data_IF_559545844576
#
_entry.id   IF_559545844576
#
_cell.length_a   1.000
_cell.length_b   1.000
_cell.length_c   1.000
_cell.angle_alpha   90.00
_cell.angle_beta   90.00
_cell.angle_gamma   90.00
#
_symmetry.space_group_name_H-M   'P 1'
#
loop_
_entity.id
_entity.type
_entity.pdbx_description
1 polymer ?
#
# COMPACT_ATOMS: atom_id res chain seq x y z
N UNK A 1 2.27 -54.33 -30.65
CA UNK A 1 2.86 -53.14 -30.93
C UNK A 1 4.03 -52.91 -29.75
N UNK A 2 5.31 -53.11 -30.43
CA UNK A 2 5.84 -53.10 -29.56
C UNK A 2 6.54 -52.34 -28.18
N UNK A 3 6.95 -53.19 -26.98
CA UNK A 3 7.28 -52.36 -26.02
C UNK A 3 8.64 -51.53 -25.98
N UNK A 4 9.31 -51.12 -27.70
CA UNK A 4 10.22 -50.57 -27.58
C UNK A 4 9.71 -48.92 -28.11
N UNK A 5 8.53 -49.21 -28.80
CA UNK A 5 7.62 -48.04 -29.20
C UNK A 5 7.09 -47.25 -28.34
N UNK A 6 6.51 -47.81 -27.51
CA UNK A 6 5.90 -47.39 -26.28
C UNK A 6 7.01 -46.17 -25.11
N UNK A 7 8.30 -47.16 -24.79
CA UNK A 7 9.30 -46.64 -24.29
C UNK A 7 10.31 -45.36 -24.86
N UNK A 8 9.53 -44.90 -26.46
CA UNK A 8 10.45 -44.07 -27.43
C UNK A 8 8.85 -42.84 -26.70
N UNK A 9 7.66 -43.60 -26.71
CA UNK A 9 6.87 -41.79 -26.79
C UNK A 9 6.75 -41.66 -25.74
N UNK A 10 6.90 -42.32 -24.36
CA UNK A 10 7.38 -41.56 -22.85
C UNK A 10 8.21 -41.04 -22.91
N UNK A 11 9.49 -41.55 -23.13
CA UNK A 11 10.26 -40.51 -23.38
C UNK A 11 10.11 -39.54 -24.19
N UNK A 12 10.02 -39.53 -25.16
CA UNK A 12 9.61 -37.93 -25.84
C UNK A 12 8.63 -37.06 -25.03
N UNK A 13 7.78 -38.50 -24.65
CA UNK A 13 6.81 -36.65 -23.72
C UNK A 13 7.61 -36.16 -22.30
N UNK A 14 8.14 -37.23 -21.69
CA UNK A 14 9.01 -36.59 -20.36
C UNK A 14 9.94 -35.43 -21.00
N UNK A 15 10.36 -35.66 -22.27
CA UNK A 15 11.53 -34.62 -22.85
C UNK A 15 10.50 -33.37 -23.02
N UNK A 16 9.73 -33.19 -23.83
CA UNK A 16 8.77 -32.18 -23.82
C UNK A 16 7.73 -31.92 -22.73
N UNK A 17 7.20 -32.81 -21.74
CA UNK A 17 6.84 -32.09 -20.73
C UNK A 17 7.75 -30.99 -19.65
N UNK A 18 9.32 -31.89 -19.58
CA UNK A 18 10.70 -31.27 -18.66
C UNK A 18 10.82 -29.83 -19.37
N UNK A 19 10.95 -30.14 -21.06
CA UNK A 19 11.24 -28.28 -22.11
C UNK A 19 10.27 -27.08 -22.11
N UNK A 20 9.14 -28.56 -21.34
CA UNK A 20 7.61 -27.55 -21.28
C UNK A 20 7.76 -26.56 -19.60
N UNK A 21 7.71 -27.20 -18.87
CA UNK A 21 8.39 -26.62 -17.53
C UNK A 21 8.88 -25.42 -17.77
N UNK A 22 10.12 -25.60 -17.91
CA UNK A 22 11.70 -25.03 -18.01
C UNK A 22 11.47 -23.91 -18.96
N UNK A 23 10.40 -23.62 -19.97
CA UNK A 23 10.41 -22.62 -20.80
C UNK A 23 9.59 -22.00 -19.85
N UNK A 24 8.23 -22.47 -19.34
CA UNK A 24 7.63 -21.42 -18.26
C UNK A 24 8.04 -20.72 -17.57
N UNK A 25 9.20 -21.52 -16.57
CA UNK A 25 10.13 -20.88 -15.63
C UNK A 25 10.84 -19.60 -16.56
N UNK A 26 11.35 -19.81 -17.58
CA UNK A 26 12.29 -18.70 -18.12
C UNK A 26 11.48 -17.88 -18.70
N UNK A 27 10.38 -17.88 -19.12
CA UNK A 27 9.03 -17.11 -19.53
C UNK A 27 8.87 -16.12 -18.31
N UNK A 28 8.38 -16.82 -17.59
CA UNK A 28 7.72 -16.41 -16.05
C UNK A 28 8.80 -15.34 -15.16
N UNK A 29 10.05 -15.48 -15.38
CA UNK A 29 11.50 -14.83 -15.01
C UNK A 29 11.61 -13.88 -16.40
N UNK A 30 11.18 -13.85 -17.60
CA UNK A 30 11.38 -13.19 -18.19
C UNK A 30 10.67 -11.69 -18.31
N UNK A 31 9.22 -12.21 -17.81
CA UNK A 31 8.28 -10.69 -17.81
C UNK A 31 7.23 -11.57 -16.49
N UNK A 32 7.97 -11.30 -15.69
CA UNK A 32 7.35 -11.09 -14.16
C UNK A 32 5.70 -10.51 -14.04
N UNK A 33 4.74 -10.61 -13.26
CA UNK A 33 3.65 -10.27 -13.14
C UNK A 33 3.82 -8.87 -12.71
N UNK A 34 2.91 -7.68 -12.87
CA UNK A 34 3.65 -6.54 -12.16
C UNK A 34 3.21 -6.71 -10.67
N UNK A 35 4.27 -6.10 -9.56
CA UNK A 35 4.10 -6.33 -8.21
C UNK A 35 2.30 -5.43 -7.87
N UNK A 36 1.78 -6.69 -6.70
CA UNK A 36 0.39 -6.37 -6.56
C UNK A 36 0.77 -6.29 -5.01
N UNK A 37 -0.02 -5.19 -4.71
CA UNK A 37 0.05 -4.27 -2.91
C UNK A 37 -1.08 -5.62 -2.49
N UNK A 38 -0.13 -6.22 -1.53
CA UNK A 38 -1.05 -7.55 -0.44
C UNK A 38 -1.64 -6.90 0.76
N UNK A 39 -0.31 -5.82 1.47
CA UNK A 39 -1.03 -5.23 3.01
C UNK A 39 -0.65 -4.34 3.44
N UNK A 40 -1.85 -3.35 3.64
CA UNK A 40 -1.30 -1.96 4.00
C UNK A 40 -1.68 -1.98 5.70
N UNK A 41 -0.63 -1.49 6.73
CA UNK A 41 -0.90 -1.83 7.75
C UNK A 41 -0.55 -0.29 8.35
N UNK A 42 -1.28 0.50 9.36
CA UNK A 42 -0.98 1.38 9.92
C UNK A 42 -1.52 1.17 11.51
N UNK A 43 0.23 1.59 12.64
CA UNK A 43 -0.30 1.05 13.74
C UNK A 43 -0.09 2.21 14.30
N UNK A 44 -0.35 2.70 15.59
CA UNK A 44 0.35 3.35 16.90
C UNK A 44 1.86 2.78 17.53
N UNK A 45 3.05 3.84 17.43
CA UNK A 45 3.90 3.26 18.24
C UNK A 45 4.78 2.74 16.92
N UNK A 46 6.25 2.33 17.65
CA UNK A 46 6.79 1.46 16.73
C UNK A 46 6.93 -0.14 17.38
N UNK A 47 6.49 -0.54 15.50
CA UNK A 47 6.26 -1.99 15.66
C UNK A 47 7.03 -2.66 14.86
N UNK A 48 8.05 -3.39 15.25
CA UNK A 48 9.23 -4.14 14.87
C UNK A 48 8.80 -4.95 14.32
N UNK A 49 9.19 -5.19 12.35
CA UNK A 49 8.85 -6.73 12.06
C UNK A 49 9.64 -7.16 11.23
N UNK A 50 9.71 -8.01 10.55
CA UNK A 50 10.70 -9.05 9.87
C UNK A 50 10.94 -8.11 8.44
N UNK A 51 12.07 -7.66 8.14
CA UNK A 51 12.29 -7.39 6.96
C UNK A 51 12.31 -8.16 5.53
N UNK A 52 10.96 -8.62 5.46
CA UNK A 52 11.47 -9.51 4.10
C UNK A 52 11.30 -8.84 2.52
N UNK A 53 11.47 -9.79 1.53
CA UNK A 53 11.43 -9.17 0.44
C UNK A 53 9.88 -8.76 0.14
N UNK A 54 9.88 -7.57 -0.57
CA UNK A 54 8.62 -7.01 -0.79
C UNK A 54 7.87 -6.32 0.55
N UNK A 55 8.38 -6.24 1.62
CA UNK A 55 7.79 -5.50 3.07
C UNK A 55 8.53 -4.30 3.25
N UNK A 56 8.00 -2.68 3.33
CA UNK A 56 8.73 -1.79 3.51
C UNK A 56 8.21 -0.96 4.74
N UNK A 57 9.06 -0.75 5.42
CA UNK A 57 8.61 0.17 6.91
C UNK A 57 8.80 1.65 7.28
N UNK A 58 7.77 2.61 7.33
CA UNK A 58 7.79 3.62 7.52
C UNK A 58 7.69 4.35 9.11
N UNK A 59 8.22 4.85 9.50
CA UNK A 59 8.48 4.50 11.32
C UNK A 59 8.83 6.39 11.56
N UNK A 60 8.04 6.81 12.34
CA UNK A 60 8.60 7.87 13.39
C UNK A 60 7.10 8.38 13.50
N UNK A 61 7.54 9.66 13.47
CA UNK A 61 5.97 10.94 13.74
C UNK A 61 5.16 10.65 12.22
N UNK A 62 4.33 10.12 11.95
CA UNK A 62 4.05 9.68 10.73
C UNK A 62 2.34 9.52 10.84
N UNK A 63 1.92 9.68 11.98
CA UNK A 63 0.23 9.84 11.69
C UNK A 63 0.05 10.61 13.09
N UNK A 64 -1.09 11.24 12.64
CA UNK A 64 -1.77 12.41 13.59
C UNK A 64 -2.85 11.52 14.56
N UNK A 65 -2.47 12.01 15.95
CA UNK A 65 -3.56 11.70 17.17
C UNK A 65 -4.92 11.72 17.19
N UNK A 66 -5.42 12.53 16.02
CA UNK A 66 -6.81 12.19 15.44
C UNK A 66 -7.33 10.87 14.26
N UNK A 67 -6.07 10.26 14.37
CA UNK A 67 -6.48 9.60 13.16
C UNK A 67 -6.91 8.30 13.82
N UNK A 68 -8.28 7.55 13.81
CA UNK A 68 -9.12 6.52 13.92
C UNK A 68 -9.05 5.56 12.49
N UNK A 69 -8.53 5.81 11.48
CA UNK A 69 -8.94 4.82 10.08
C UNK A 69 -8.13 5.96 8.90
N UNK A 70 -8.04 4.96 8.43
CA UNK A 70 -7.40 4.83 7.07
C UNK A 70 -7.88 4.64 5.86
N UNK A 71 -7.72 5.34 4.38
CA UNK A 71 -7.52 4.31 3.15
C UNK A 71 -6.38 4.21 2.57
N UNK A 72 -6.23 4.09 0.85
CA UNK A 72 -5.14 4.06 0.59
C UNK A 72 -5.53 4.54 -1.16
N UNK A 73 -4.77 4.61 -1.52
CA UNK A 73 -4.74 4.57 -3.03
C UNK A 73 -3.34 4.16 -3.94
N UNK A 74 -3.46 3.46 -5.09
CA UNK A 74 -2.00 2.87 -5.52
C UNK A 74 -2.68 3.80 -7.27
N UNK A 75 -2.50 4.40 -7.10
CA UNK A 75 -2.14 6.01 -8.67
C UNK A 75 -1.35 5.13 -9.86
N UNK A 76 0.00 4.55 -9.48
CA UNK A 76 0.18 3.73 -10.35
C UNK A 76 1.52 3.36 -9.63
N UNK A 77 2.26 2.06 -10.12
CA UNK A 77 3.01 0.86 -10.09
C UNK A 77 4.15 1.43 -8.91
N UNK A 78 4.47 1.38 -7.92
CA UNK A 78 5.58 2.03 -6.85
C UNK A 78 4.95 3.27 -5.83
N UNK A 79 3.63 3.45 -6.45
CA UNK A 79 3.13 4.37 -5.72
C UNK A 79 2.23 4.19 -4.58
N UNK A 80 2.28 4.63 -3.60
CA UNK A 80 1.49 4.20 -2.79
C UNK A 80 0.63 5.71 -1.57
N UNK A 81 -0.30 6.14 -1.99
CA UNK A 81 -0.86 7.39 -1.17
C UNK A 81 -1.98 6.56 0.07
N UNK A 82 -1.56 7.19 1.25
CA UNK A 82 -2.44 6.31 2.22
C UNK A 82 -2.83 8.05 2.90
N UNK A 83 -3.87 7.75 3.32
CA UNK A 83 -5.28 8.97 3.63
C UNK A 83 -5.58 8.31 5.15
N UNK A 84 -5.04 9.15 6.11
CA UNK A 84 -5.52 9.22 7.53
C UNK A 84 -6.98 9.82 7.19
N UNK A 85 -7.96 9.30 8.34
CA UNK A 85 -9.06 9.61 8.22
C UNK A 85 -9.55 9.90 10.07
N UNK A 86 -9.66 11.21 10.29
CA UNK A 86 -10.36 11.76 11.50
C UNK A 86 -11.52 11.21 12.00
N UNK A 87 -11.64 11.21 13.19
CA UNK A 87 -13.10 10.81 13.36
C UNK A 87 -14.57 11.04 13.04
N UNK A 88 -14.40 12.50 12.64
CA UNK A 88 -15.17 13.47 12.26
C UNK A 88 -15.50 12.39 10.35
N UNK A 89 -14.35 12.78 9.81
CA UNK A 89 -14.01 12.39 8.56
C UNK A 89 -14.62 10.61 8.38
N UNK A 90 -14.41 9.77 8.93
CA UNK A 90 -14.14 8.46 9.10
C UNK A 90 -16.23 8.28 9.61
N UNK A 91 -16.61 9.07 10.46
CA UNK A 91 -18.41 9.31 10.92
C UNK A 91 -19.03 9.47 9.18
N UNK A 92 -18.53 10.43 8.69
CA UNK A 92 -19.50 11.03 7.61
C UNK A 92 -19.19 10.03 6.64
N UNK A 93 -18.38 8.86 6.30
CA UNK A 93 -18.19 7.89 5.18
C UNK A 93 -18.84 6.47 5.57
N UNK A 94 -18.88 6.52 6.77
CA UNK A 94 -19.25 4.97 7.40
C UNK A 94 -20.74 5.29 8.31
N UNK A 95 -20.82 6.35 8.67
CA UNK A 95 -21.73 6.93 10.01
C UNK A 95 -21.80 5.97 11.24
N UNK A 96 -20.38 5.35 11.92
CA UNK A 96 -19.94 4.86 13.06
C UNK A 96 -18.36 5.90 13.30
N UNK A 97 -18.58 5.87 14.06
CA UNK A 97 -17.53 6.57 14.91
C UNK A 97 -17.62 6.97 15.99
N UNK A 98 -16.61 6.97 17.08
CA UNK A 98 -16.39 7.85 18.15
C UNK A 98 -15.20 9.41 17.97
N UNK A 99 -16.33 10.39 18.96
CA UNK A 99 -15.75 11.46 19.21
C UNK A 99 -15.34 11.81 20.54
N UNK A 100 -13.61 11.49 19.90
CA UNK A 100 -12.78 12.31 20.82
C UNK A 100 -12.13 13.15 20.57
N UNK A 101 -11.72 13.70 21.27
CA UNK A 101 -10.64 14.79 22.02
C UNK A 101 -9.39 14.75 21.16
N UNK A 102 -8.86 15.24 20.27
CA UNK A 102 -7.44 15.12 19.90
C UNK A 102 -7.26 16.32 19.40
N UNK A 103 -5.46 16.41 19.73
CA UNK A 103 -4.45 17.38 19.45
C UNK A 103 -4.26 17.98 18.31
N UNK A 104 -4.26 17.02 17.17
CA UNK A 104 -4.04 16.86 15.68
C UNK A 104 -2.42 17.26 15.86
N UNK A 105 -1.77 16.97 16.91
CA UNK A 105 -0.27 16.36 16.86
C UNK A 105 0.22 15.35 16.20
N UNK A 106 1.05 15.40 15.79
CA UNK A 106 1.60 14.38 15.11
C UNK A 106 2.54 13.29 16.14
N UNK A 107 2.20 12.30 15.83
CA UNK A 107 2.71 10.72 16.88
C UNK A 107 3.70 9.75 15.94
N UNK A 108 4.10 9.19 17.25
CA UNK A 108 4.80 7.96 16.53
C UNK A 108 4.13 6.57 15.94
N UNK A 109 4.06 6.45 15.14
CA UNK A 109 3.23 5.28 14.16
C UNK A 109 4.25 4.56 13.16
N UNK A 110 4.36 3.71 12.82
CA UNK A 110 4.43 2.76 11.89
C UNK A 110 3.49 2.16 10.89
N UNK A 111 3.80 2.63 9.39
CA UNK A 111 3.41 2.30 8.40
C UNK A 111 3.96 1.46 7.72
N UNK A 112 3.55 -0.07 7.98
CA UNK A 112 3.65 -1.26 6.76
C UNK A 112 2.79 -1.09 5.51
N UNK A 113 3.84 -1.67 4.26
CA UNK A 113 3.47 -1.30 3.18
C UNK A 113 3.79 -2.76 2.74
N UNK A 114 2.84 -4.12 2.36
CA UNK A 114 3.50 -5.17 1.59
C UNK A 114 3.42 -5.34 0.01
N UNK A 115 4.16 -5.74 -0.91
CA UNK A 115 4.33 -5.69 -1.68
C UNK A 115 4.02 -7.91 -1.94
N UNK A 116 3.92 -8.46 -3.01
CA UNK A 116 3.59 -9.75 -3.51
C UNK A 116 5.45 -10.15 -4.02
N UNK A 117 5.87 -9.45 -3.93
CA UNK A 117 7.39 -9.14 -4.96
C UNK A 117 7.90 -7.96 -4.35
N UNK A 118 9.39 -7.65 -4.38
CA UNK A 118 10.39 -6.36 -4.38
C UNK A 118 10.31 -5.64 -5.31
N UNK A 119 9.79 -4.36 -4.90
CA UNK A 119 10.10 -3.38 -5.99
C UNK A 119 11.55 -2.64 -6.54
N UNK A 120 11.48 -2.22 -7.16
CA UNK A 120 12.82 -1.09 -7.51
C UNK A 120 13.00 0.20 -7.28
N UNK A 121 11.88 0.32 -7.16
CA UNK A 121 11.14 2.05 -6.07
C UNK A 121 9.82 1.84 -5.70
N UNK A 122 10.19 2.26 -4.63
CA UNK A 122 8.76 2.56 -4.03
C UNK A 122 8.56 3.86 -3.52
N UNK A 123 7.38 4.86 -3.51
CA UNK A 123 7.15 5.87 -3.07
C UNK A 123 5.65 6.09 -2.14
N UNK A 124 6.11 5.99 -1.23
CA UNK A 124 5.21 6.31 -0.09
C UNK A 124 4.23 7.87 0.16
N UNK A 125 3.08 8.19 -0.26
CA UNK A 125 3.03 9.67 0.69
C UNK A 125 1.79 9.50 1.94
N UNK A 126 1.97 10.33 3.12
CA UNK A 126 0.83 9.89 3.71
C UNK A 126 0.12 11.12 4.07
N UNK A 127 -1.08 11.64 4.03
CA UNK A 127 -2.18 12.41 3.81
C UNK A 127 -2.68 12.55 5.22
N UNK A 128 -2.83 13.39 5.68
CA UNK A 128 -3.69 14.09 7.14
C UNK A 128 -4.36 14.54 6.74
N UNK A 129 -5.83 13.98 6.69
CA UNK A 129 -7.38 13.68 6.66
C UNK A 129 -8.59 15.14 7.46
N UNK A 130 -8.63 16.08 6.85
CA UNK A 130 -9.45 16.63 7.49
C UNK A 130 -10.95 17.32 7.13
N UNK A 131 -12.26 17.23 7.78
CA UNK A 131 -13.41 17.52 7.30
C UNK A 131 -13.51 18.85 7.28
N UNK A 132 -14.09 19.06 6.31
CA UNK A 132 -14.82 21.06 6.30
C UNK A 132 -15.88 21.06 6.97
N UNK A 133 -15.80 22.48 7.18
CA UNK A 133 -16.95 22.71 8.28
C UNK A 133 -18.24 22.52 7.38
N UNK A 134 -18.34 22.75 6.40
CA UNK A 134 -19.74 22.21 5.52
C UNK A 134 -20.02 20.59 5.30
N UNK A 135 -19.56 20.06 5.50
CA UNK A 135 -19.18 18.94 5.65
C UNK A 135 -19.30 17.95 4.40
N UNK A 136 -18.69 18.69 2.99
CA UNK A 136 -19.03 18.33 1.81
C UNK A 136 -17.60 17.90 1.35
N UNK A 137 -16.70 18.03 2.15
CA UNK A 137 -15.35 17.80 1.67
C UNK A 137 -14.14 17.86 2.30
N UNK A 138 -13.22 16.93 2.16
CA UNK A 138 -11.71 16.51 2.71
C UNK A 138 -10.71 17.57 2.75
N UNK A 139 -10.39 18.10 3.36
CA UNK A 139 -9.16 18.56 3.41
C UNK A 139 -7.75 17.85 3.65
N UNK A 140 -6.81 17.57 3.02
CA UNK A 140 -5.73 16.76 2.98
C UNK A 140 -4.57 17.30 2.83
N UNK A 141 -4.13 17.16 3.86
CA UNK A 141 -2.44 18.22 4.20
C UNK A 141 -1.12 16.42 4.13
N UNK A 142 -0.56 16.86 3.07
CA UNK A 142 0.63 16.40 2.94
C UNK A 142 1.80 15.97 4.57
N UNK A 143 1.81 14.87 4.74
CA UNK A 143 2.34 15.14 6.07
C UNK A 143 4.47 14.54 5.50
N UNK A 144 4.36 13.79 4.78
CA UNK A 144 5.16 13.44 4.19
C UNK A 144 5.57 12.60 3.06
N UNK A 145 6.55 12.58 2.05
CA UNK A 145 7.17 11.14 1.23
C UNK A 145 8.03 10.59 1.50
N UNK A 146 7.78 9.57 1.82
CA UNK A 146 9.14 8.07 1.98
C UNK A 146 9.34 7.55 0.65
N UNK A 147 10.72 7.82 -0.13
CA UNK A 147 10.81 6.83 -0.99
C UNK A 147 12.22 5.85 -0.88
N UNK A 148 11.77 4.75 -1.60
CA UNK A 148 12.58 3.73 -1.15
C UNK A 148 12.77 3.15 -2.42
N UNK A 149 14.66 3.28 -2.36
CA UNK A 149 15.24 2.82 -3.79
C UNK A 149 16.31 1.38 -3.36
N UNK A 150 15.97 0.34 -4.09
CA UNK A 150 16.36 -0.98 -4.23
C UNK A 150 17.02 -1.57 -2.48
N UNK A 151 17.89 -1.32 -2.49
CA UNK A 151 18.90 -1.58 -1.23
C UNK A 151 19.00 -0.07 -0.42
N UNK A 152 18.42 0.81 -0.33
CA UNK A 152 18.32 2.12 0.39
C UNK A 152 17.30 2.14 1.49
N UNK A 153 18.00 2.42 2.60
CA UNK A 153 17.09 2.83 3.57
C UNK A 153 16.16 4.17 3.19
N UNK A 154 15.30 4.38 3.87
CA UNK A 154 13.41 5.47 3.04
C UNK A 154 14.51 6.38 3.34
N UNK A 155 13.98 7.31 1.87
CA UNK A 155 14.66 8.84 1.99
C UNK A 155 12.83 9.48 2.33
N UNK A 156 13.24 10.48 3.31
CA UNK A 156 12.40 11.21 3.96
C UNK A 156 12.03 12.67 2.99
N UNK A 157 11.32 12.75 2.44
CA UNK A 157 11.23 14.28 1.35
C UNK A 157 10.10 14.94 2.05
N UNK A 158 10.47 16.38 2.71
CA UNK A 158 9.25 17.22 3.22
C UNK A 158 8.71 17.29 2.40
N UNK A 159 6.96 17.71 2.50
CA UNK A 159 6.31 18.72 1.77
C UNK A 159 6.83 19.89 0.87
N UNK A 160 6.60 20.13 -0.19
CA UNK A 160 6.72 21.47 -0.77
C UNK A 160 5.56 22.50 -0.06
N UNK A 161 5.74 23.72 -0.01
CA UNK A 161 4.33 24.76 0.11
C UNK A 161 3.45 24.95 -0.70
N UNK A 162 4.14 24.34 -2.12
CA UNK A 162 3.27 24.27 -3.16
C UNK A 162 2.49 23.00 -3.37
N UNK A 163 2.47 22.44 -2.99
CA UNK A 163 1.97 21.06 -3.16
C UNK A 163 1.76 19.83 -1.93
N UNK A 164 1.71 20.25 -0.72
CA UNK A 164 1.17 20.24 0.66
C UNK A 164 -0.41 19.61 0.90
N UNK A 165 -1.19 19.77 -0.16
CA UNK A 165 -2.69 19.84 -0.04
C UNK A 165 -3.12 19.05 -1.41
N UNK A 166 -4.77 18.59 -0.93
CA UNK A 166 -5.12 18.44 -1.99
C UNK A 166 -6.46 17.83 -1.40
N UNK A 167 -7.74 18.76 -2.06
CA UNK A 167 -8.93 19.05 -1.62
C UNK A 167 -10.04 17.75 -2.12
N UNK A 168 -10.47 17.09 -1.75
CA UNK A 168 -11.21 15.76 -2.04
C UNK A 168 -12.59 15.84 -1.32
N UNK A 169 -13.82 15.45 -2.54
CA UNK A 169 -15.08 15.60 -2.43
C UNK A 169 -14.95 13.88 -1.26
N UNK A 170 -16.26 14.27 -0.21
CA UNK A 170 -16.62 13.25 0.26
C UNK A 170 -17.14 11.99 -0.57
N UNK A 171 -17.94 12.23 -1.93
CA UNK A 171 -18.08 11.16 -3.14
C UNK A 171 -17.18 10.67 -3.35
N UNK A 172 -15.97 11.28 -3.61
CA UNK A 172 -14.65 10.72 -4.06
C UNK A 172 -14.35 9.74 -3.11
N UNK A 173 -13.95 10.29 -1.96
CA UNK A 173 -13.23 9.62 -0.89
C UNK A 173 -14.28 8.12 -0.80
N UNK A 174 -15.70 8.29 -0.71
CA UNK A 174 -16.67 7.12 -0.48
C UNK A 174 -16.07 6.27 -2.11
N UNK A 175 -15.72 6.66 -3.31
CA UNK A 175 -15.67 5.79 -4.27
C UNK A 175 -14.47 5.46 -3.73
N UNK A 176 -13.43 6.15 -3.50
CA UNK A 176 -11.38 5.30 -3.14
C UNK A 176 -12.24 4.43 -1.56
N UNK A 177 -12.95 4.28 -0.97
CA UNK A 177 -13.48 3.40 0.00
C UNK A 177 -13.77 1.98 -0.55
N UNK A 178 -14.69 2.36 -1.78
CA UNK A 178 -15.63 1.15 -2.24
C UNK A 178 -14.43 0.44 -2.64
N UNK A 179 -13.43 1.12 -3.53
CA UNK A 179 -12.19 0.52 -4.18
C UNK A 179 -11.39 -0.56 -3.37
N UNK A 180 -11.06 0.25 -2.07
CA UNK A 180 -9.60 -0.04 -1.51
C UNK A 180 -10.00 -0.24 0.11
N UNK A 181 -11.43 -0.36 0.43
CA UNK A 181 -11.71 -0.26 2.10
C UNK A 181 -11.70 0.93 3.21
N UNK A 182 -11.44 0.76 4.20
CA UNK A 182 -11.25 1.60 5.65
C UNK A 182 -10.52 0.71 6.49
N UNK A 183 -9.66 1.10 6.83
CA UNK A 183 -8.60 0.20 7.39
C UNK A 183 -8.74 1.21 8.92
N UNK A 184 -9.34 0.09 10.00
CA UNK A 184 -8.98 0.75 11.34
C UNK A 184 -7.51 1.16 11.63
N UNK A 185 -6.96 2.08 12.22
CA UNK A 185 -5.43 1.90 13.04
C UNK A 185 -5.28 1.32 14.06
N UNK A 186 -4.17 0.39 14.15
CA UNK A 186 -3.74 -0.58 14.71
C UNK A 186 -3.43 -0.04 16.19
#
# INVERSE_FOLDING_TARGET
>A
MDRKITIIVVLLFISVALVGAFWGDILEKANPSPPKLVDVELSRGIVPGPEDDGTYYVQGNVLSNCTVAFTYLLPEQGKVEVYELDAATYRALTGNGTVGACSDELIEGTLKVQFDQKLESLSIQVWNGKLSEDGSNVYFRLLGTWQFFDNLSAVYVAPSPEKDYKLVTIQELEEMIRENGVHPVG
#
